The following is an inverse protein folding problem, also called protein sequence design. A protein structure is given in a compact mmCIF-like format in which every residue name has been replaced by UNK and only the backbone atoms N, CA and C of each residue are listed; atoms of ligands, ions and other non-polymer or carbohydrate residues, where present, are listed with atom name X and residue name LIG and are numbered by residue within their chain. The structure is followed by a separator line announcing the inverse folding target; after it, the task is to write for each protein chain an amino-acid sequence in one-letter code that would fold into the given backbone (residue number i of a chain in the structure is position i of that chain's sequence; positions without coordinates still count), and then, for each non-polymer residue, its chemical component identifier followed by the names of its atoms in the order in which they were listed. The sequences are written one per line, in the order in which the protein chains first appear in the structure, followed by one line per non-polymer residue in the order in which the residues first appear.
data_IF_622421187365
#
_entry.id   IF_622421187365
#
_cell.length_a   1.000
_cell.length_b   1.000
_cell.length_c   1.000
_cell.angle_alpha   90.00
_cell.angle_beta   90.00
_cell.angle_gamma   90.00
#
_symmetry.space_group_name_H-M   'P 1'
#
loop_
_entity.id
_entity.type
_entity.pdbx_description
1 polymer ?
#
# COMPACT_ATOMS: atom_id res chain seq x y z
N UNK A 1 -11.47 -2.09 -14.89
CA UNK A 1 -11.19 -1.02 -14.58
C UNK A 1 -12.48 0.39 -14.22
N UNK A 2 -12.28 0.36 -12.96
CA UNK A 2 -13.31 2.00 -13.01
C UNK A 2 -12.70 2.98 -12.61
N UNK A 3 -12.67 4.10 -12.72
CA UNK A 3 -12.06 5.34 -12.48
C UNK A 3 -13.41 6.35 -11.50
N UNK A 4 -13.60 6.69 -10.44
CA UNK A 4 -14.80 7.90 -10.20
C UNK A 4 -13.70 9.23 -9.74
N UNK A 5 -14.42 10.35 -10.18
CA UNK A 5 -13.85 11.75 -9.97
C UNK A 5 -13.91 12.72 -8.43
N UNK A 6 -14.63 11.60 -7.81
CA UNK A 6 -15.10 11.76 -6.33
C UNK A 6 -15.64 10.32 -5.53
N UNK A 7 -15.22 10.38 -4.39
CA UNK A 7 -15.89 9.30 -3.52
C UNK A 7 -16.40 10.27 -2.42
N UNK A 8 -18.29 9.68 -1.96
CA UNK A 8 -18.80 10.39 -0.81
C UNK A 8 -18.78 9.19 0.42
N UNK A 9 -18.24 8.07 0.26
CA UNK A 9 -17.48 7.22 1.51
C UNK A 9 -16.60 6.59 0.95
N UNK A 10 -15.29 6.85 0.27
CA UNK A 10 -13.91 6.38 0.55
C UNK A 10 -13.74 5.13 1.41
N UNK A 11 -13.39 4.02 1.37
CA UNK A 11 -12.79 2.91 1.95
C UNK A 11 -11.87 2.37 2.68
N UNK A 12 -10.79 2.76 3.48
CA UNK A 12 -9.67 1.95 3.88
C UNK A 12 -9.87 0.93 4.48
N UNK A 13 -8.68 0.98 5.21
CA UNK A 13 -8.34 -0.76 6.04
C UNK A 13 -8.87 -0.68 7.15
N UNK A 14 -9.43 -1.35 7.92
CA UNK A 14 -10.09 -1.11 9.01
C UNK A 14 -10.97 -0.29 9.60
N UNK A 15 -11.83 -0.06 8.86
CA UNK A 15 -12.65 0.66 8.76
C UNK A 15 -12.57 2.44 9.11
N UNK A 16 -11.39 2.63 8.65
CA UNK A 16 -10.72 3.79 7.80
C UNK A 16 -11.37 4.60 6.66
N UNK A 17 -11.53 6.19 6.58
CA UNK A 17 -12.41 6.63 5.49
C UNK A 17 -10.48 6.69 4.60
N UNK A 18 -11.16 7.05 3.28
CA UNK A 18 -10.18 7.82 2.31
C UNK A 18 -10.88 8.65 2.13
N UNK A 19 -9.92 10.41 2.14
CA UNK A 19 -10.83 11.27 2.02
C UNK A 19 -10.50 11.41 0.53
N UNK A 20 -11.68 11.83 -0.50
CA UNK A 20 -11.46 11.96 -1.93
C UNK A 20 -12.45 13.12 -2.82
N UNK A 21 -11.96 14.08 -2.51
CA UNK A 21 -12.50 15.37 -3.27
C UNK A 21 -12.49 15.29 -4.05
N UNK A 22 -13.63 15.72 -5.05
CA UNK A 22 -13.53 15.62 -6.73
C UNK A 22 -12.35 16.39 -7.22
N UNK A 23 -11.91 15.72 -8.55
CA UNK A 23 -11.02 15.74 -9.00
C UNK A 23 -9.47 16.18 -8.87
N UNK A 24 -9.25 16.07 -7.62
CA UNK A 24 -7.63 16.25 -7.19
C UNK A 24 -7.18 14.74 -6.49
N UNK A 25 -7.83 14.00 -6.63
CA UNK A 25 -6.84 12.71 -6.46
C UNK A 25 -7.32 11.36 -7.44
N UNK A 26 -6.85 10.41 -7.65
CA UNK A 26 -6.79 9.43 -8.11
C UNK A 26 -7.61 8.62 -7.18
N UNK A 27 -8.93 8.20 -7.86
CA UNK A 27 -9.82 7.14 -7.19
C UNK A 27 -10.18 5.89 -7.54
N UNK A 28 -9.02 4.50 -7.95
CA UNK A 28 -9.31 4.22 -9.20
C UNK A 28 -9.65 3.09 -8.53
N UNK A 29 -10.32 1.65 -9.14
CA UNK A 29 -10.64 0.03 -8.76
C UNK A 29 -10.21 -0.78 -9.77
N UNK A 30 -10.06 -1.45 -9.47
CA UNK A 30 -9.25 -2.82 -11.08
C UNK A 30 -9.68 -4.42 -9.98
N UNK A 31 -10.19 -4.86 -10.94
CA UNK A 31 -11.36 -6.03 -10.59
C UNK A 31 -10.15 -6.79 -11.67
N UNK A 32 -9.43 -7.84 -10.80
CA UNK A 32 -8.37 -9.30 -11.01
C UNK A 32 -9.40 -10.66 -10.91
N UNK A 33 -9.70 -11.21 -11.58
CA UNK A 33 -9.95 -12.43 -11.77
C UNK A 33 -9.44 -13.73 -11.37
N UNK A 34 -9.76 -14.85 -10.82
CA UNK A 34 -8.79 -16.01 -10.79
C UNK A 34 -8.34 -16.53 -11.96
N UNK A 35 -6.77 -17.11 -11.70
CA UNK A 35 -6.20 -17.62 -12.30
C UNK A 35 -5.12 -16.92 -12.88
N UNK A 36 -4.57 -15.93 -12.40
CA UNK A 36 -3.20 -15.84 -12.06
C UNK A 36 -2.45 -16.10 -11.21
N UNK A 37 -1.13 -15.16 -10.90
CA UNK A 37 0.40 -16.06 -10.88
C UNK A 37 0.19 -15.57 -9.07
N UNK A 38 -0.81 -13.99 -8.73
CA UNK A 38 -0.56 -13.56 -7.68
C UNK A 38 -2.35 -13.71 -6.90
N UNK A 39 -2.10 -14.65 -6.10
CA UNK A 39 -3.58 -14.93 -6.11
C UNK A 39 -4.05 -15.08 -4.22
N UNK A 40 -3.56 -14.32 -3.39
CA UNK A 40 -3.22 -13.69 -2.15
C UNK A 40 -3.60 -12.18 -1.80
N UNK A 41 -4.17 -12.17 -1.05
CA UNK A 41 -4.35 -10.27 -0.68
C UNK A 41 -3.12 -9.35 -0.37
N UNK A 42 -2.07 -9.78 -0.14
CA UNK A 42 -1.24 -9.45 0.39
C UNK A 42 0.14 -9.19 -0.61
N UNK A 43 0.06 -10.49 -1.50
CA UNK A 43 0.82 -10.01 -2.65
C UNK A 43 0.33 -9.29 -3.55
N UNK A 44 -1.30 -9.02 -3.94
CA UNK A 44 -1.40 -8.46 -4.76
C UNK A 44 -1.80 -6.78 -4.39
N UNK A 45 -1.52 -6.69 -3.30
CA UNK A 45 -1.83 -5.37 -2.47
C UNK A 45 -0.11 -5.00 -2.63
N UNK A 46 0.88 -5.39 -2.36
CA UNK A 46 2.65 -5.55 -2.68
C UNK A 46 2.47 -4.87 -3.87
N UNK A 47 2.09 -5.69 -4.90
CA UNK A 47 2.14 -5.48 -6.05
C UNK A 47 1.27 -4.14 -7.01
N UNK A 48 0.49 -3.73 -6.23
CA UNK A 48 -0.08 -2.38 -6.48
C UNK A 48 0.04 -1.56 -5.74
N UNK A 49 1.10 -1.39 -4.68
CA UNK A 49 1.65 -1.02 -3.79
C UNK A 49 3.24 -0.32 -4.99
N UNK A 50 3.94 -1.45 -5.54
CA UNK A 50 4.88 -1.19 -6.75
C UNK A 50 4.29 -1.04 -7.79
N UNK A 51 3.40 -0.64 -8.53
CA UNK A 51 2.97 -0.26 -9.86
C UNK A 51 2.73 1.22 -9.53
N UNK A 52 1.83 1.75 -8.47
CA UNK A 52 1.73 3.17 -8.15
C UNK A 52 3.56 3.85 -7.55
N UNK A 53 4.58 3.12 -7.02
CA UNK A 53 5.75 3.90 -7.25
C UNK A 53 6.47 4.12 -8.22
N UNK A 54 6.34 2.87 -9.13
CA UNK A 54 6.77 2.71 -10.53
C UNK A 54 6.22 3.91 -11.29
N UNK A 55 5.19 4.01 -11.38
CA UNK A 55 4.42 5.18 -12.17
C UNK A 55 4.79 6.39 -11.72
N UNK A 56 5.16 6.77 -10.69
CA UNK A 56 5.48 7.99 -9.76
C UNK A 56 7.03 8.51 -10.25
N UNK A 57 7.90 6.98 -10.15
CA UNK A 57 9.34 7.50 -10.44
C UNK A 57 9.31 7.58 -11.81
N UNK A 58 8.36 6.97 -12.92
CA UNK A 58 8.38 7.63 -14.28
C UNK A 58 7.81 8.26 -14.76
N UNK A 59 6.76 9.33 -13.89
CA UNK A 59 6.50 10.02 -14.40
C UNK A 59 6.72 11.64 -13.49
N UNK A 60 7.49 11.39 -12.71
CA UNK A 60 7.67 12.50 -11.92
C UNK A 60 9.49 12.26 -11.34
N UNK A 61 10.09 12.92 -10.47
CA UNK A 61 11.38 12.91 -9.78
C UNK A 61 11.03 12.78 -8.50
N UNK A 62 10.00 12.16 -8.23
CA UNK A 62 9.65 12.35 -6.53
C UNK A 62 10.18 10.26 -6.29
N UNK A 63 10.43 10.03 -5.06
CA UNK A 63 11.27 9.12 -4.81
C UNK A 63 10.06 8.30 -3.88
N UNK A 64 8.92 7.67 -4.02
CA UNK A 64 7.89 6.87 -3.05
C UNK A 64 8.63 5.87 -2.11
N UNK A 65 8.45 5.53 -1.12
CA UNK A 65 8.74 4.35 -0.31
C UNK A 65 6.88 3.72 0.15
N UNK A 66 7.28 2.97 0.65
CA UNK A 66 6.28 1.90 0.93
C UNK A 66 6.31 1.51 2.67
N UNK A 67 5.26 1.99 2.89
CA UNK A 67 4.86 1.70 4.53
C UNK A 67 4.20 0.77 4.52
N UNK A 68 4.80 -0.59 4.73
CA UNK A 68 3.89 -2.33 4.60
C UNK A 68 2.57 -2.09 5.19
N UNK A 69 1.44 -2.66 4.69
CA UNK A 69 1.46 -2.99 3.32
C UNK A 69 0.99 -2.48 2.33
N UNK A 70 0.54 -1.27 1.98
CA UNK A 70 -0.45 -1.23 1.30
C UNK A 70 -0.88 0.81 1.68
N UNK A 71 0.62 1.03 2.06
CA UNK A 71 0.62 2.48 1.91
C UNK A 71 1.53 3.51 0.94
N UNK A 72 1.49 4.27 0.37
CA UNK A 72 2.76 4.93 -0.62
C UNK A 72 2.83 6.37 0.16
N UNK A 73 4.27 6.49 0.61
CA UNK A 73 4.45 7.70 1.37
C UNK A 73 5.67 8.35 -0.03
N UNK A 74 5.54 9.89 0.61
CA UNK A 74 6.52 10.98 -0.10
C UNK A 74 7.09 11.32 1.29
N UNK A 75 8.19 11.75 1.32
CA UNK A 75 9.31 12.95 2.12
C UNK A 75 8.33 12.61 3.61
N UNK A 76 7.91 11.54 4.53
CA UNK A 76 6.94 10.65 5.87
C UNK A 76 5.56 10.96 5.74
N UNK A 77 5.14 11.65 4.45
CA UNK A 77 3.72 12.20 4.19
C UNK A 77 2.93 10.91 3.14
N UNK A 78 1.65 10.32 3.73
CA UNK A 78 1.23 9.75 2.82
C UNK A 78 0.57 9.92 1.27
N UNK A 79 0.91 9.60 0.61
CA UNK A 79 0.20 10.28 -1.07
C UNK A 79 -0.77 9.38 -1.21
N UNK A 80 -0.18 8.07 -1.40
CA UNK A 80 -1.25 6.77 -1.93
C UNK A 80 -2.10 5.87 -0.55
N UNK A 81 -3.16 5.22 -0.85
CA UNK A 81 -3.46 4.00 0.38
C UNK A 81 -4.19 2.76 -0.78
N UNK A 82 -4.01 1.99 -0.55
CA UNK A 82 -4.48 0.61 -1.46
C UNK A 82 -5.38 -0.28 -0.70
N UNK A 83 -6.10 -0.54 -0.85
CA UNK A 83 -7.31 -1.41 -0.46
C UNK A 83 -7.92 -2.63 -0.91
N UNK A 84 -7.18 -3.42 -0.77
CA UNK A 84 -7.30 -5.13 -1.75
C UNK A 84 -8.30 -6.15 -0.90
N UNK A 85 -9.37 -6.24 -1.69
CA UNK A 85 -10.86 -7.26 -0.77
C UNK A 85 -10.86 -8.59 -1.99
N UNK A 86 -11.28 -9.67 -1.18
CA UNK A 86 -11.01 -10.80 -1.85
C UNK A 86 -12.43 -11.23 -2.02
N UNK A 87 -13.53 -11.48 -3.23
CA UNK A 87 -14.41 -12.32 -3.48
C UNK A 87 -14.37 -13.98 -3.32
N UNK A 88 -14.91 -14.21 -2.11
CA UNK A 88 -14.69 -15.69 -1.93
C UNK A 88 -16.21 -15.86 -2.17
N UNK A 89 -16.03 -17.12 -3.63
CA UNK A 89 -17.11 -18.56 -3.67
C UNK A 89 -18.10 -18.75 -2.66
N UNK A 90 -19.04 -18.64 -2.80
CA UNK A 90 -19.95 -19.01 -1.94
C UNK A 90 -19.80 -20.53 -1.88
N UNK A 91 -19.76 -21.49 -2.65
CA UNK A 91 -19.73 -22.95 -3.01
C UNK A 91 -18.38 -23.47 -3.17
N UNK A 92 -17.16 -22.99 -3.31
CA UNK A 92 -15.99 -23.22 -3.02
C UNK A 92 -15.23 -22.33 -2.12
N UNK A 93 -15.36 -21.99 -1.84
CA UNK A 93 -14.91 -20.99 -0.61
C UNK A 93 -13.41 -20.40 -1.03
N UNK A 94 -13.02 -20.47 -1.77
CA UNK A 94 -12.11 -19.93 -2.59
C UNK A 94 -12.17 -18.79 -3.36
N UNK A 95 -11.26 -17.63 -3.43
CA UNK A 95 -11.79 -16.07 -4.26
C UNK A 95 -11.35 -16.59 -5.75
N UNK A 96 -12.58 -15.81 -5.88
CA UNK A 96 -12.72 -15.90 -7.55
C UNK A 96 -11.79 -14.91 -8.30
N UNK A 97 -12.23 -13.40 -7.12
CA UNK A 97 -11.63 -12.83 -7.91
C UNK A 97 -10.90 -11.60 -6.44
N UNK A 98 -10.05 -10.77 -7.04
CA UNK A 98 -9.69 -9.54 -6.49
C UNK A 98 -10.16 -8.46 -6.71
N UNK A 99 -10.51 -7.44 -5.87
CA UNK A 99 -11.06 -5.53 -6.31
C UNK A 99 -10.14 -5.20 -5.19
N UNK A 100 -9.27 -4.34 -6.07
CA UNK A 100 -8.08 -3.28 -5.97
C UNK A 100 -8.56 -2.31 -5.79
N UNK A 101 -8.49 -1.42 -4.62
CA UNK A 101 -8.90 0.03 -4.82
C UNK A 101 -7.50 0.84 -4.39
N UNK A 102 -7.13 1.86 -5.27
CA UNK A 102 -6.18 2.63 -4.99
C UNK A 102 -6.73 3.64 -4.99
N UNK A 103 -6.67 4.83 -4.19
CA UNK A 103 -6.60 6.21 -3.91
C UNK A 103 -5.34 6.46 -3.66
N UNK A 104 -4.97 8.05 -4.70
CA UNK A 104 -4.06 8.94 -4.42
C UNK A 104 -4.46 10.09 -4.57
N UNK A 105 -3.49 10.73 -3.64
CA UNK A 105 -3.44 12.11 -3.69
C UNK A 105 -2.84 12.65 -4.87
N UNK A 106 -3.42 13.79 -6.11
CA UNK A 106 -2.86 14.19 -6.75
C UNK A 106 -2.20 15.86 -6.19
N UNK A 107 -3.64 16.60 -6.38
CA UNK A 107 -3.16 17.70 -5.93
C UNK A 107 -4.32 18.37 -5.21
N UNK A 108 -4.75 17.27 -4.50
CA UNK A 108 -5.29 18.02 -2.90
C UNK A 108 -4.15 19.22 -1.88
N UNK A 109 -5.21 20.05 -1.99
CA UNK A 109 -4.11 21.33 -1.26
C UNK A 109 -4.84 21.49 0.50
N UNK A 110 -5.89 20.65 0.87
CA UNK A 110 -6.47 20.61 1.99
C UNK A 110 -6.57 19.16 2.53
N UNK A 111 -6.70 18.71 3.64
CA UNK A 111 -7.04 17.80 4.24
C UNK A 111 -7.75 18.08 5.33
N UNK A 112 -8.72 16.99 5.75
CA UNK A 112 -9.63 17.71 7.11
C UNK A 112 -8.72 17.18 8.35
N UNK A 113 -8.99 17.87 9.43
CA UNK A 113 -8.01 17.50 10.45
C UNK A 113 -8.16 16.21 11.01
N UNK A 114 -8.61 15.49 10.88
CA UNK A 114 -8.52 13.62 10.82
C UNK A 114 -7.59 13.15 10.17
N UNK A 115 -7.43 13.56 9.02
CA UNK A 115 -6.30 13.22 8.13
C UNK A 115 -5.28 13.37 8.55
N UNK A 116 -4.26 12.81 9.26
CA UNK A 116 -3.18 12.84 9.69
C UNK A 116 -1.94 12.21 8.60
N UNK A 117 -0.80 12.78 8.64
CA UNK A 117 -0.10 12.84 7.80
C UNK A 117 0.06 12.18 6.19
N UNK A 118 -1.16 13.01 5.88
CA UNK A 118 -1.39 12.87 4.16
C UNK A 118 -0.69 14.26 3.68
N UNK A 119 -0.35 14.35 2.51
CA UNK A 119 -0.05 15.04 1.26
C UNK A 119 0.13 14.34 -0.02
N UNK A 120 -0.51 15.94 -1.06
CA UNK A 120 -0.34 15.47 -2.09
C UNK A 120 0.82 15.03 -2.76
N UNK A 121 0.60 14.12 -4.34
CA UNK A 121 2.11 14.26 -5.23
C UNK A 121 2.81 15.59 -5.71
N UNK A 122 1.58 16.78 -5.77
CA UNK A 122 2.25 17.64 -6.14
C UNK A 122 3.21 17.94 -7.28
N UNK A 123 2.72 17.40 -8.36
CA UNK A 123 3.61 17.60 -9.57
C UNK A 123 2.97 17.22 -11.17
N UNK A 124 3.76 17.88 -11.65
CA UNK A 124 3.28 18.16 -13.38
C UNK A 124 2.58 16.97 -14.02
N UNK A 125 1.80 16.58 -13.50
CA UNK A 125 1.62 15.11 -14.37
C UNK A 125 0.14 15.77 -14.49
N UNK A 126 -0.13 14.63 -15.50
CA UNK A 126 -2.16 14.44 -15.74
C UNK A 126 -2.60 13.59 -14.52
N UNK A 127 -4.07 13.18 -14.43
CA UNK A 127 -4.24 12.11 -14.19
C UNK A 127 -4.66 10.93 -14.84
N UNK A 128 -4.56 11.02 -15.90
CA UNK A 128 -4.91 10.18 -16.82
C UNK A 128 -3.67 9.35 -17.36
N UNK A 129 -2.53 10.32 -17.11
CA UNK A 129 -1.16 9.53 -17.55
C UNK A 129 -0.50 9.18 -16.34
N UNK A 130 -1.22 9.52 -15.04
CA UNK A 130 -0.82 8.45 -13.51
C UNK A 130 -1.53 7.35 -13.75
N UNK A 131 -2.89 7.36 -13.95
CA UNK A 131 -4.11 6.10 -14.03
C UNK A 131 -3.32 5.10 -15.25
N UNK A 132 -2.98 5.53 -16.01
CA UNK A 132 -2.24 5.01 -17.25
C UNK A 132 -1.06 4.07 -16.80
N UNK A 133 -0.30 4.80 -16.28
CA UNK A 133 1.01 4.36 -15.61
C UNK A 133 0.41 3.16 -14.53
N UNK A 134 0.34 3.80 -13.84
CA UNK A 134 -0.80 2.53 -12.87
C UNK A 134 -0.83 1.38 -13.11
N UNK A 135 -1.73 1.45 -14.05
CA UNK A 135 -2.45 0.26 -15.16
C UNK A 135 -1.26 -1.07 -15.34
N UNK A 136 -1.06 -0.11 -16.32
CA UNK A 136 -0.04 -0.46 -17.05
C UNK A 136 1.41 -1.40 -16.21
N UNK A 137 1.80 -0.35 -15.21
CA UNK A 137 2.70 -1.45 -14.40
C UNK A 137 2.16 -2.22 -13.38
N UNK A 138 0.64 -2.34 -12.95
CA UNK A 138 0.01 -3.36 -12.41
C UNK A 138 -0.08 -4.60 -13.17
N UNK A 139 -0.58 -4.59 -14.39
CA UNK A 139 -1.02 -5.53 -15.22
C UNK A 139 0.31 -6.13 -15.41
N UNK A 140 1.78 -5.38 -15.93
CA UNK A 140 3.10 -6.11 -16.12
C UNK A 140 3.15 -7.18 -14.80
N UNK A 141 3.33 -6.39 -13.43
CA UNK A 141 3.54 -7.31 -12.28
C UNK A 141 2.57 -8.37 -12.22
N UNK A 142 0.87 -8.28 -12.78
CA UNK A 142 -0.06 -9.32 -12.44
C UNK A 142 0.56 -10.54 -13.51
N UNK A 143 1.00 -10.63 -14.93
CA UNK A 143 1.34 -11.34 -15.40
C UNK A 143 2.64 -12.04 -15.02
N UNK A 144 3.92 -10.82 -14.68
CA UNK A 144 5.06 -12.48 -14.23
C UNK A 144 5.29 -12.72 -12.65
N UNK A 145 4.48 -11.86 -12.13
CA UNK A 145 4.33 -12.14 -10.82
C UNK A 145 5.34 -11.90 -9.58
N UNK A 146 5.55 -12.89 -8.66
CA UNK A 146 6.42 -12.26 -7.42
C UNK A 146 7.64 -11.59 -7.59
N UNK A 147 8.70 -12.51 -8.50
CA UNK A 147 10.08 -12.47 -9.09
C UNK A 147 9.90 -11.17 -9.39
N UNK A 148 9.11 -10.46 -10.16
CA UNK A 148 8.93 -9.33 -10.91
C UNK A 148 9.03 -8.23 -10.30
N UNK A 149 8.75 -8.11 -9.24
CA UNK A 149 8.74 -6.97 -8.35
C UNK A 149 9.16 -6.76 -7.13
N UNK A 150 8.95 -8.23 -6.22
CA UNK A 150 9.49 -8.06 -4.40
C UNK A 150 10.46 -7.61 -4.43
N UNK A 151 12.00 -7.55 -5.07
CA UNK A 151 13.11 -6.66 -4.70
C UNK A 151 12.80 -5.21 -4.46
N UNK A 152 11.90 -4.53 -5.63
CA UNK A 152 11.69 -3.62 -5.99
C UNK A 152 10.84 -3.57 -4.36
N UNK A 153 9.84 -3.67 -4.42
CA UNK A 153 9.23 -3.99 -2.97
C UNK A 153 10.09 -3.67 -1.25
N UNK A 154 10.78 -4.65 -1.61
CA UNK A 154 12.26 -4.41 -0.30
C UNK A 154 12.91 -3.23 -0.49
N UNK A 155 13.51 -2.87 -1.58
CA UNK A 155 14.39 -1.78 -1.38
C UNK A 155 13.30 -0.63 -1.54
N UNK A 156 12.19 -0.30 -1.36
CA UNK A 156 11.21 1.00 -1.22
C UNK A 156 10.65 0.89 0.38
N UNK A 157 11.30 -0.17 0.99
CA UNK A 157 10.73 -0.28 1.83
C UNK A 157 11.01 0.48 3.57
N UNK A 158 10.13 1.84 3.86
CA UNK A 158 10.49 2.52 4.49
C UNK A 158 10.17 2.20 6.18
N UNK A 159 10.04 0.92 6.31
CA UNK A 159 10.10 -0.26 7.33
C UNK A 159 11.57 -0.99 8.29
N UNK A 160 12.03 -1.36 6.93
CA UNK A 160 13.19 -2.30 7.30
C UNK A 160 14.28 -1.63 7.98
N UNK A 161 14.95 -2.26 8.93
CA UNK A 161 15.71 -1.95 9.96
C UNK A 161 14.79 -1.42 11.46
N UNK A 162 14.24 -0.58 11.37
CA UNK A 162 13.77 0.09 12.22
C UNK A 162 12.44 -0.63 12.99
N UNK A 163 13.02 -0.05 14.39
CA UNK A 163 11.44 -0.08 15.69
C UNK A 163 10.56 0.16 15.39
N UNK A 164 9.45 -1.32 15.44
CA UNK A 164 8.15 -0.41 15.11
C UNK A 164 7.31 -1.27 16.13
N UNK A 165 5.74 -0.96 16.41
CA UNK A 165 4.84 -1.80 17.02
C UNK A 165 3.38 -2.26 15.79
N UNK A 166 3.35 -3.34 15.76
CA UNK A 166 2.48 -4.17 15.33
C UNK A 166 0.99 -3.78 16.28
N UNK A 167 0.12 -3.62 15.58
CA UNK A 167 -1.52 -4.40 16.41
C UNK A 167 -1.76 -5.66 15.51
N UNK A 168 -2.21 -6.67 16.33
CA UNK A 168 -3.17 -8.04 15.87
C UNK A 168 -3.58 -8.19 17.05
N UNK A 169 -5.01 -8.45 16.23
CA UNK A 169 -6.08 -9.08 17.41
C UNK A 169 -5.97 -7.95 18.70
N UNK A 170 -6.42 -6.54 18.62
CA UNK A 170 -6.19 -6.04 19.01
C UNK A 170 -4.68 -5.39 20.66
N UNK A 171 -4.06 -6.43 20.48
CA UNK A 171 -2.74 -6.37 21.29
C UNK A 171 -1.66 -5.35 20.43
N UNK A 172 -1.18 -4.65 21.16
CA UNK A 172 0.22 -3.96 20.67
C UNK A 172 1.41 -4.47 21.00
N UNK A 173 2.07 -4.85 20.38
CA UNK A 173 3.27 -5.56 20.28
C UNK A 173 4.56 -5.13 19.89
N UNK A 174 5.96 -4.46 20.23
CA UNK A 174 7.02 -4.01 20.04
C UNK A 174 7.91 -5.09 19.35
N UNK A 175 8.33 -4.67 18.12
CA UNK A 175 8.78 -5.51 16.94
C UNK A 175 10.13 -4.66 16.65
N UNK A 176 10.94 -5.36 15.77
CA UNK A 176 11.79 -4.78 14.69
C UNK A 176 11.88 -5.22 13.38
N UNK A 177 11.56 -4.63 12.41
CA UNK A 177 11.04 -5.34 11.15
C UNK A 177 12.84 -5.60 10.51
N UNK A 178 12.68 -6.82 9.95
CA UNK A 178 14.05 -7.48 9.90
C UNK A 178 14.00 -8.03 8.16
N UNK A 179 13.02 -7.92 7.69
CA UNK A 179 13.10 -8.08 6.62
C UNK A 179 11.31 -8.32 5.49
N UNK A 180 11.34 -8.53 4.66
CA UNK A 180 9.88 -8.89 3.61
C UNK A 180 10.10 -10.18 2.92
N UNK A 181 8.95 -11.27 3.18
CA UNK A 181 9.51 -12.58 2.43
C UNK A 181 8.68 -12.08 1.11
N UNK A 182 8.91 -13.95 0.56
CA UNK A 182 9.01 -13.89 -0.96
C UNK A 182 7.37 -13.05 -1.80
N UNK A 183 6.34 -13.70 -0.25
CA UNK A 183 4.75 -13.37 -0.59
C UNK A 183 4.39 -12.31 -0.65
N UNK A 184 5.40 -11.19 0.31
CA UNK A 184 5.29 -9.84 0.91
C UNK A 184 5.26 -9.84 2.44
N UNK A 185 5.07 -10.59 2.95
CA UNK A 185 4.89 -10.99 4.70
C UNK A 185 5.85 -9.78 5.06
N UNK A 186 5.31 -9.46 6.24
CA UNK A 186 6.60 -8.28 7.21
C UNK A 186 7.09 -9.44 7.71
N UNK A 187 8.30 -8.98 8.21
CA UNK A 187 9.13 -10.39 8.51
C UNK A 187 9.54 -9.86 10.43
N UNK A 188 8.89 -9.98 11.34
CA UNK A 188 9.36 -9.07 12.56
C UNK A 188 10.08 -9.78 13.35
N UNK A 189 11.21 -9.65 14.12
CA UNK A 189 12.15 -9.95 15.91
C UNK A 189 11.44 -9.13 16.79
N UNK A 190 11.03 -9.61 17.47
CA UNK A 190 10.36 -9.57 18.82
C UNK A 190 11.37 -9.90 19.98
N UNK A 191 11.03 -9.03 21.15
CA UNK A 191 12.02 -8.71 21.87
C UNK A 191 12.43 -9.60 22.82
N UNK A 192 11.74 -10.78 22.49
CA UNK A 192 12.20 -12.13 23.15
C UNK A 192 13.13 -12.53 22.12
N UNK A 193 13.35 -12.57 20.98
CA UNK A 193 14.47 -12.88 20.14
C UNK A 193 13.72 -13.62 18.99
N UNK A 194 12.38 -14.10 19.46
CA UNK A 194 11.78 -15.27 18.49
C UNK A 194 11.09 -13.79 17.03
N UNK A 195 11.14 -15.05 15.79
CA UNK A 195 10.96 -14.33 14.25
C UNK A 195 10.04 -14.55 14.07
N UNK A 196 8.93 -13.51 13.81
CA UNK A 196 7.49 -14.05 13.07
C UNK A 196 7.48 -12.82 11.81
N UNK A 197 6.71 -13.73 10.78
CA UNK A 197 5.94 -13.18 9.57
C UNK A 197 4.58 -12.39 9.87
N UNK A 198 4.61 -11.39 9.44
CA UNK A 198 3.08 -11.08 9.91
C UNK A 198 2.50 -11.21 8.08
N UNK A 199 0.73 -11.10 8.04
CA UNK A 199 0.13 -11.07 6.89
C UNK A 199 -1.03 -10.13 6.88
N UNK A 200 -0.81 -9.48 8.20
CA UNK A 200 -2.02 -8.49 8.34
C UNK A 200 -1.74 -7.41 9.25
N UNK A 201 -2.21 -6.52 9.41
CA UNK A 201 -1.82 -5.58 10.54
C UNK A 201 -2.00 -4.19 10.83
N UNK A 202 -1.74 -3.31 11.53
CA UNK A 202 -2.05 -2.29 11.75
C UNK A 202 -0.23 -1.87 11.90
N UNK A 203 0.99 -1.19 11.51
CA UNK A 203 2.38 -1.11 11.49
C UNK A 203 2.33 0.52 12.24
N UNK A 204 3.07 0.82 13.20
CA UNK A 204 3.57 1.94 13.77
C UNK A 204 4.98 2.35 13.86
N UNK A 205 5.70 3.33 13.39
CA UNK A 205 6.98 3.35 13.73
C UNK A 205 7.38 4.23 15.00
N UNK A 206 8.22 3.37 15.43
CA UNK A 206 8.68 3.69 17.03
C UNK A 206 9.52 5.25 16.89
N UNK A 207 9.11 6.13 17.77
CA UNK A 207 10.61 7.50 17.94
C UNK A 207 11.38 6.88 18.06
N UNK A 208 12.39 7.10 17.86
CA UNK A 208 14.14 6.92 18.13
C UNK A 208 14.31 7.11 19.86
N UNK A 209 14.20 6.57 20.43
CA UNK A 209 14.66 6.92 21.52
C UNK A 209 16.22 7.33 21.59
N UNK A 210 16.16 8.86 21.92
CA UNK A 210 17.43 9.37 21.70
C UNK A 210 18.09 9.13 23.23
N UNK A 211 18.88 8.04 23.71
CA UNK A 211 19.59 8.28 24.98
C UNK A 211 19.79 10.06 25.45
N UNK A 212 19.42 10.47 26.09
CA UNK A 212 19.89 11.56 26.65
C UNK A 212 21.16 11.06 27.37
N UNK A 213 22.90 11.58 26.76
CA UNK A 213 24.05 11.14 27.59
C UNK A 213 23.65 12.36 29.05
#
# INVERSE_FOLDING_TARGET
MVVADEQTAGRGRQGKQFYSPRGTGIYMTVVVHHGRRLQDAVSVTTAAGVAVCRAIEELTDKHPQIKWVNDVYIDDKKICGILTEAVVGMESGLAEAMIIGIGANMQTEEFPPEVENAASLDADVSRADMIAAIADHLWEILDDGYESYIDYYRSHSMLLGKAITFIRDGVTTPATAIGIDEIGGLVVRLEDGSVITLRSGEITVRPRCTKKS
#
